data_IF_774225087271
#
_entry.id   IF_774225087271
#
_cell.length_a   1.000
_cell.length_b   1.000
_cell.length_c   1.000
_cell.angle_alpha   90.00
_cell.angle_beta   90.00
_cell.angle_gamma   90.00
#
_symmetry.space_group_name_H-M   'P 1'
#
loop_
_entity.id
_entity.type
_entity.pdbx_description
1 polymer ?
#
# COMPACT_ATOMS: atom_id res chain seq x y z
N UNK A 1 -8.57 -51.82 9.24
CA UNK A 1 -8.70 -51.40 7.79
C UNK A 1 -10.35 -50.49 8.27
N UNK A 2 -10.01 -49.25 8.82
CA UNK A 2 -11.08 -48.54 8.54
C UNK A 2 -10.80 -46.36 8.76
N UNK A 3 -9.84 -46.78 8.39
CA UNK A 3 -9.16 -45.36 7.79
C UNK A 3 -9.20 -44.55 6.46
N UNK A 4 -9.34 -45.38 5.51
CA UNK A 4 -9.28 -45.29 4.49
C UNK A 4 -10.75 -44.68 3.95
N UNK A 5 -11.92 -44.87 4.73
CA UNK A 5 -13.65 -44.73 4.02
C UNK A 5 -13.52 -42.96 4.74
N UNK A 6 -13.47 -42.94 5.70
CA UNK A 6 -13.36 -41.57 6.34
C UNK A 6 -12.98 -40.71 5.69
N UNK A 7 -11.55 -40.67 5.15
CA UNK A 7 -10.86 -40.02 3.61
C UNK A 7 -11.70 -39.69 2.33
N UNK A 8 -11.66 -40.87 2.17
CA UNK A 8 -12.52 -40.38 1.05
C UNK A 8 -13.44 -39.79 0.86
N UNK A 9 -14.80 -39.89 2.32
CA UNK A 9 -15.77 -39.43 2.21
C UNK A 9 -15.89 -37.69 2.50
N UNK A 10 -14.81 -37.18 3.12
CA UNK A 10 -14.44 -36.06 3.63
C UNK A 10 -13.55 -35.81 2.08
N UNK A 11 -13.19 -35.97 1.35
CA UNK A 11 -12.81 -35.28 0.15
C UNK A 11 -14.22 -35.43 -0.72
N UNK A 12 -14.91 -36.29 -0.79
CA UNK A 12 -16.21 -36.11 -1.87
C UNK A 12 -17.07 -34.98 -1.18
N UNK A 13 -17.13 -34.87 0.29
CA UNK A 13 -17.86 -33.41 0.67
C UNK A 13 -17.19 -32.49 0.48
N UNK A 14 -16.11 -32.45 0.35
CA UNK A 14 -15.23 -30.75 -0.19
C UNK A 14 -15.55 -30.58 -1.56
N UNK A 15 -15.11 -31.50 -2.31
CA UNK A 15 -15.91 -31.83 -3.86
C UNK A 15 -17.12 -31.46 -4.08
N UNK A 16 -17.80 -32.14 -3.38
CA UNK A 16 -19.42 -31.82 -3.33
C UNK A 16 -19.87 -30.36 -3.13
N UNK A 17 -18.90 -29.70 -2.33
CA UNK A 17 -19.09 -28.54 -1.35
C UNK A 17 -19.11 -27.49 -2.63
N UNK A 18 -17.41 -27.66 -3.50
CA UNK A 18 -17.01 -27.16 -4.45
C UNK A 18 -17.99 -26.82 -5.65
N UNK A 19 -18.38 -28.09 -6.15
CA UNK A 19 -19.59 -28.25 -7.00
C UNK A 19 -20.61 -27.82 -7.06
N UNK A 20 -21.46 -27.84 -5.43
CA UNK A 20 -22.74 -26.92 -4.96
C UNK A 20 -22.32 -25.73 -5.28
N UNK A 21 -20.83 -25.09 -4.92
CA UNK A 21 -20.60 -23.23 -4.95
C UNK A 21 -20.63 -23.21 -6.16
N UNK A 22 -20.41 -24.31 -7.61
CA UNK A 22 -19.72 -23.77 -8.83
C UNK A 22 -21.53 -23.83 -9.48
N UNK A 23 -22.32 -23.90 -8.64
CA UNK A 23 -23.70 -23.75 -9.42
C UNK A 23 -24.50 -22.01 -9.96
N UNK A 24 -23.50 -21.29 -9.25
CA UNK A 24 -23.70 -19.74 -9.06
C UNK A 24 -21.80 -19.66 -9.67
N UNK A 25 -21.85 -19.67 -11.06
CA UNK A 25 -20.41 -19.10 -11.32
C UNK A 25 -20.06 -17.80 -11.09
N UNK A 26 -19.46 -17.82 -9.60
CA UNK A 26 -18.92 -16.75 -8.87
C UNK A 26 -17.51 -16.15 -9.84
N UNK A 27 -18.01 -15.32 -11.33
CA UNK A 27 -17.15 -14.86 -11.70
C UNK A 27 -16.27 -13.92 -10.91
N UNK A 28 -14.45 -13.38 -10.56
CA UNK A 28 -13.99 -13.51 -9.83
C UNK A 28 -14.45 -11.81 -10.41
N UNK A 29 -14.45 -11.08 -9.23
CA UNK A 29 -15.03 -9.24 -9.10
C UNK A 29 -13.84 -8.67 -10.41
N UNK A 30 -14.40 -7.82 -10.98
CA UNK A 30 -13.05 -7.51 -11.86
C UNK A 30 -13.01 -6.07 -10.96
N UNK A 31 -11.94 -5.60 -11.03
CA UNK A 31 -11.49 -4.44 -9.54
C UNK A 31 -12.50 -2.94 -10.35
N UNK A 32 -12.67 -2.90 -11.19
CA UNK A 32 -13.73 -1.71 -11.46
C UNK A 32 -15.10 -1.85 -11.74
N UNK A 33 -15.49 -3.24 -11.15
CA UNK A 33 -17.12 -3.52 -11.36
C UNK A 33 -18.11 -2.53 -10.40
N UNK A 34 -17.26 -1.86 -9.54
CA UNK A 34 -18.16 -0.93 -8.69
C UNK A 34 -18.27 0.23 -9.91
N UNK A 35 -17.85 0.89 -11.34
CA UNK A 35 -17.72 1.68 -11.56
C UNK A 35 -19.40 1.75 -12.80
N UNK A 36 -19.89 0.42 -13.19
CA UNK A 36 -20.79 0.60 -13.64
C UNK A 36 -20.35 0.68 -15.52
N UNK A 37 -21.25 0.71 -16.49
CA UNK A 37 -21.02 1.32 -17.46
C UNK A 37 -20.52 0.27 -18.41
N UNK A 38 -20.02 0.34 -19.81
CA UNK A 38 -20.05 -0.36 -20.76
C UNK A 38 -18.41 -0.41 -20.81
N UNK A 39 -17.41 -1.86 -21.10
CA UNK A 39 -16.04 -1.88 -21.08
C UNK A 39 -16.27 -2.55 -22.88
N UNK A 40 -14.53 -2.51 -23.32
CA UNK A 40 -14.47 -2.74 -24.42
C UNK A 40 -13.05 -3.44 -24.39
N UNK A 41 -12.86 -4.30 -25.04
CA UNK A 41 -11.31 -4.67 -25.52
C UNK A 41 -10.91 -3.34 -26.29
N UNK A 42 -9.55 -3.25 -25.50
CA UNK A 42 -8.68 -1.89 -26.18
C UNK A 42 -8.75 -1.67 -27.61
N UNK A 43 -8.75 -2.71 -28.19
CA UNK A 43 -8.50 -2.39 -29.71
C UNK A 43 -10.07 -2.11 -30.42
N UNK A 44 -10.86 -1.68 -29.39
CA UNK A 44 -12.55 -1.26 -30.03
C UNK A 44 -13.03 -0.29 -29.08
N UNK A 45 -11.83 0.40 -28.54
CA UNK A 45 -11.58 1.34 -27.89
C UNK A 45 -11.24 2.79 -28.34
N UNK A 46 -12.04 3.84 -28.60
CA UNK A 46 -12.24 5.02 -29.71
C UNK A 46 -11.31 6.10 -28.76
N UNK A 47 -11.15 6.22 -27.53
CA UNK A 47 -10.36 7.13 -26.89
C UNK A 47 -9.07 7.21 -26.83
N UNK A 48 -8.18 8.13 -26.06
CA UNK A 48 -6.36 7.96 -25.98
C UNK A 48 -6.80 6.60 -25.09
N UNK A 49 -5.14 5.63 -25.60
CA UNK A 49 -5.07 4.97 -25.20
C UNK A 49 -4.81 4.94 -23.54
N UNK A 50 -5.53 3.99 -22.38
CA UNK A 50 -5.02 4.54 -21.06
C UNK A 50 -3.90 3.57 -20.70
N UNK A 51 -3.13 2.36 -21.81
CA UNK A 51 -1.78 1.97 -21.38
C UNK A 51 -1.04 2.30 -21.58
N UNK A 52 0.14 1.94 -21.67
CA UNK A 52 1.11 1.95 -21.55
C UNK A 52 1.89 3.22 -20.73
N UNK A 53 3.14 3.93 -21.26
CA UNK A 53 3.41 5.28 -20.55
C UNK A 53 2.44 6.73 -21.47
N UNK A 54 2.51 7.56 -20.35
CA UNK A 54 1.82 8.54 -20.78
C UNK A 54 2.16 9.96 -22.21
N UNK A 55 2.17 10.21 -22.53
CA UNK A 55 2.64 11.52 -23.69
C UNK A 55 4.13 11.82 -23.24
N UNK A 56 4.15 11.88 -22.43
CA UNK A 56 5.14 12.51 -22.03
C UNK A 56 6.67 11.58 -21.90
N UNK A 57 6.85 10.51 -22.05
CA UNK A 57 7.10 9.21 -21.93
C UNK A 57 7.30 8.40 -22.96
N UNK A 58 6.01 8.65 -23.87
CA UNK A 58 5.54 7.70 -25.05
C UNK A 58 6.66 7.29 -26.37
N UNK A 59 7.38 8.73 -26.29
CA UNK A 59 8.35 8.65 -27.32
C UNK A 59 10.12 7.87 -27.02
N UNK A 60 9.90 7.85 -25.51
CA UNK A 60 11.37 6.96 -25.42
C UNK A 60 11.24 6.06 -25.81
N UNK A 61 12.62 5.23 -25.56
CA UNK A 61 12.07 3.67 -26.05
C UNK A 61 12.82 3.07 -25.14
N UNK A 62 12.34 1.70 -25.15
CA UNK A 62 11.18 0.65 -24.51
C UNK A 62 12.22 0.65 -23.60
N UNK A 63 13.47 0.83 -23.00
CA UNK A 63 13.93 0.63 -21.65
C UNK A 63 13.42 1.29 -20.40
N UNK A 64 13.49 2.75 -21.20
CA UNK A 64 12.89 3.98 -20.53
C UNK A 64 11.21 4.21 -20.22
N UNK A 65 10.78 3.39 -21.09
CA UNK A 65 9.03 3.20 -21.17
C UNK A 65 8.98 2.35 -19.67
N UNK A 66 9.70 0.88 -19.88
CA UNK A 66 9.97 -0.38 -19.01
C UNK A 66 9.99 0.46 -17.80
N UNK A 67 11.38 1.67 -17.97
CA UNK A 67 11.55 1.98 -16.20
C UNK A 67 10.39 2.26 -15.52
N UNK A 68 9.38 3.92 -16.37
CA UNK A 68 8.78 4.35 -15.75
C UNK A 68 8.01 3.20 -15.39
N UNK A 69 7.40 2.15 -16.19
CA UNK A 69 6.08 1.18 -15.83
C UNK A 69 6.52 0.29 -14.71
N UNK A 70 7.75 -0.20 -14.57
CA UNK A 70 8.59 -0.64 -13.56
C UNK A 70 8.51 -0.19 -12.06
N UNK A 71 8.28 1.44 -12.23
CA UNK A 71 8.23 2.28 -11.16
C UNK A 71 6.93 2.38 -10.92
N UNK A 72 5.94 2.57 -11.94
CA UNK A 72 4.52 2.46 -10.93
C UNK A 72 4.54 1.85 -10.53
N UNK A 73 4.59 0.30 -11.01
CA UNK A 73 4.54 -1.25 -10.55
C UNK A 73 4.72 -1.20 -9.02
N UNK A 74 5.97 -0.12 -8.58
CA UNK A 74 6.67 -0.15 -7.53
C UNK A 74 7.43 -1.69 -7.50
N UNK A 75 8.21 -2.21 -8.07
CA UNK A 75 8.56 -3.25 -8.14
C UNK A 75 9.83 -3.49 -7.52
N UNK A 76 10.76 -2.40 -7.10
CA UNK A 76 11.75 -2.48 -6.46
C UNK A 76 11.21 -2.48 -5.05
N UNK A 77 9.63 -2.15 -4.49
CA UNK A 77 9.71 -2.04 -3.18
C UNK A 77 9.44 -3.33 -2.66
N UNK A 78 9.26 -4.21 -3.47
CA UNK A 78 9.10 -5.78 -3.05
C UNK A 78 10.38 -6.45 -3.12
N UNK A 79 11.04 -5.80 -4.06
CA UNK A 79 12.48 -6.72 -4.70
C UNK A 79 13.36 -6.27 -4.40
N UNK A 80 13.84 -5.50 -3.34
CA UNK A 80 15.24 -4.84 -2.65
C UNK A 80 14.73 -5.00 -0.85
N UNK A 81 15.72 -5.20 -0.23
CA UNK A 81 15.39 -5.48 0.89
C UNK A 81 16.34 -4.06 1.56
N UNK A 82 16.25 -3.43 2.68
CA UNK A 82 16.98 -2.24 3.01
C UNK A 82 18.32 -1.96 3.11
N UNK A 83 18.34 -3.07 2.77
CA UNK A 83 20.68 -2.94 3.11
C UNK A 83 21.04 -3.73 1.50
N UNK A 84 19.74 -4.15 1.22
CA UNK A 84 20.06 -5.47 -0.33
C UNK A 84 20.61 -4.95 -1.53
N UNK A 85 21.02 -5.27 -2.62
CA UNK A 85 21.26 -4.78 -3.85
C UNK A 85 19.70 -4.90 -4.52
N UNK A 86 19.74 -3.04 -5.18
CA UNK A 86 18.31 -3.12 -6.13
C UNK A 86 18.16 -4.33 -6.76
N UNK A 87 16.89 -5.18 -6.87
CA UNK A 87 15.84 -5.98 -7.45
C UNK A 87 16.64 -7.47 -6.91
N UNK A 88 17.54 -7.26 -6.30
CA UNK A 88 18.19 -8.88 -6.32
C UNK A 88 16.89 -9.20 -5.10
N UNK A 89 16.40 -9.22 -4.71
CA UNK A 89 14.60 -10.23 -3.89
C UNK A 89 15.17 -9.92 -2.27
N UNK A 90 14.79 -11.03 -1.35
CA UNK A 90 14.91 -11.59 0.30
C UNK A 90 14.41 -10.21 0.51
N UNK A 91 13.30 -9.63 0.06
CA UNK A 91 12.20 -8.89 1.24
C UNK A 91 11.14 -10.12 1.86
N UNK A 92 11.33 -9.90 3.07
CA UNK A 92 10.79 -10.63 3.54
C UNK A 92 9.16 -10.53 3.93
N UNK A 93 7.92 -11.20 3.88
CA UNK A 93 6.86 -10.82 3.74
C UNK A 93 5.95 -11.95 5.27
N UNK A 94 5.93 -11.31 6.65
CA UNK A 94 5.90 -11.99 7.67
C UNK A 94 4.68 -12.32 7.57
N UNK A 95 3.62 -13.56 7.17
CA UNK A 95 2.44 -14.17 7.37
C UNK A 95 1.81 -14.44 8.74
N UNK A 96 0.89 -14.64 8.80
CA UNK A 96 0.34 -15.87 9.93
C UNK A 96 0.57 -17.24 9.71
N UNK A 97 0.94 -17.88 8.80
CA UNK A 97 1.19 -19.16 8.11
C UNK A 97 2.42 -19.61 7.74
N UNK A 98 3.61 -18.03 7.93
CA UNK A 98 4.80 -18.57 8.00
C UNK A 98 5.66 -16.90 6.72
N UNK A 99 6.63 -17.27 6.45
CA UNK A 99 7.15 -16.41 5.98
C UNK A 99 7.27 -16.46 4.38
N UNK A 100 7.01 -15.94 2.68
CA UNK A 100 7.30 -15.33 2.20
C UNK A 100 8.65 -14.49 1.83
N UNK A 101 9.81 -14.69 0.72
CA UNK A 101 10.30 -13.89 0.21
C UNK A 101 10.32 -13.76 -0.85
N UNK A 102 10.41 -12.65 -1.82
CA UNK A 102 10.46 -12.03 -2.69
C UNK A 102 12.22 -12.41 -3.80
N UNK A 103 11.64 -12.42 -5.03
CA UNK A 103 12.25 -13.03 -5.71
C UNK A 103 13.77 -12.58 -6.53
N UNK A 104 14.75 -12.88 -6.62
CA UNK A 104 15.62 -12.14 -7.58
C UNK A 104 15.34 -11.42 -9.07
N UNK A 105 15.11 -10.53 -9.38
CA UNK A 105 14.22 -10.11 -10.69
C UNK A 105 15.14 -9.52 -11.82
N UNK A 106 16.64 -9.51 -11.14
CA UNK A 106 17.76 -8.54 -12.07
C UNK A 106 17.98 -9.63 -13.07
N UNK A 107 18.68 -9.49 -14.08
CA UNK A 107 18.95 -10.23 -15.50
C UNK A 107 20.14 -11.43 -14.83
N UNK A 108 19.94 -11.80 -13.53
CA UNK A 108 21.08 -12.82 -13.99
C UNK A 108 20.58 -14.42 -13.66
N UNK A 109 21.74 -15.18 -14.51
CA UNK A 109 21.28 -16.44 -15.47
C UNK A 109 20.56 -17.50 -14.47
N UNK A 110 21.53 -17.72 -13.10
CA UNK A 110 21.65 -18.67 -12.61
C UNK A 110 20.19 -18.26 -11.33
N UNK A 111 20.31 -16.95 -10.63
CA UNK A 111 19.43 -16.94 -9.33
C UNK A 111 18.03 -15.81 -9.78
N UNK A 112 18.41 -15.37 -10.95
CA UNK A 112 17.56 -14.00 -11.71
C UNK A 112 16.63 -14.89 -12.67
N UNK A 113 16.32 -13.88 -13.63
CA UNK A 113 15.43 -13.80 -14.47
C UNK A 113 15.44 -13.66 -15.61
N UNK A 114 17.18 -14.25 -15.38
CA UNK A 114 18.30 -13.65 -17.35
C UNK A 114 17.87 -14.85 -18.31
N UNK A 115 17.45 -15.74 -17.69
CA UNK A 115 17.18 -16.70 -18.81
C UNK A 115 15.71 -16.85 -19.50
N UNK A 116 14.34 -15.99 -18.71
CA UNK A 116 12.91 -16.12 -18.92
C UNK A 116 12.87 -15.46 -20.14
N UNK A 117 12.31 -16.59 -20.85
CA UNK A 117 11.62 -16.03 -22.16
C UNK A 117 10.41 -15.28 -22.12
N UNK A 118 9.84 -14.52 -23.05
CA UNK A 118 9.06 -13.21 -23.03
C UNK A 118 7.83 -13.96 -22.58
N UNK A 119 7.32 -14.93 -23.22
CA UNK A 119 6.32 -15.87 -22.48
C UNK A 119 5.75 -16.29 -21.20
N UNK A 120 7.36 -16.88 -20.81
CA UNK A 120 7.28 -17.48 -19.40
C UNK A 120 7.12 -15.97 -18.24
N UNK A 121 7.79 -14.65 -18.94
CA UNK A 121 7.82 -13.64 -17.71
C UNK A 121 6.41 -13.10 -17.93
N UNK A 122 5.73 -13.42 -19.14
CA UNK A 122 4.61 -12.79 -19.55
C UNK A 122 2.96 -13.59 -18.40
N UNK A 123 3.60 -14.73 -18.60
CA UNK A 123 2.83 -16.27 -18.19
C UNK A 123 3.31 -15.46 -16.11
N UNK A 124 3.88 -15.23 -15.46
CA UNK A 124 4.55 -14.94 -14.35
C UNK A 124 3.58 -13.36 -13.92
N UNK A 125 3.49 -12.60 -14.45
CA UNK A 125 3.07 -11.36 -14.59
C UNK A 125 1.39 -11.82 -14.14
N UNK A 126 1.02 -12.61 -15.57
CA UNK A 126 -0.64 -12.52 -15.75
C UNK A 126 -1.37 -13.53 -15.02
N UNK A 127 -0.60 -14.76 -14.66
CA UNK A 127 -1.51 -15.72 -14.38
C UNK A 127 -0.85 -16.67 -13.11
N UNK A 128 0.60 -15.74 -12.08
CA UNK A 128 1.10 -16.14 -11.18
C UNK A 128 1.81 -17.61 -11.28
N UNK A 129 2.52 -17.96 -12.26
CA UNK A 129 3.08 -18.97 -12.60
C UNK A 129 4.63 -18.70 -13.53
N UNK A 130 5.14 -19.67 -12.88
CA UNK A 130 6.87 -19.04 -12.55
C UNK A 130 7.15 -20.09 -14.27
N UNK A 131 8.49 -19.94 -14.58
CA UNK A 131 9.33 -20.84 -15.07
C UNK A 131 9.16 -21.73 -15.77
N UNK A 132 9.34 -22.77 -14.11
CA UNK A 132 9.15 -24.02 -14.15
C UNK A 132 7.83 -24.32 -13.82
N UNK A 133 6.47 -23.58 -13.99
CA UNK A 133 5.00 -24.28 -14.20
C UNK A 133 4.86 -24.09 -12.26
N UNK A 134 5.87 -23.78 -11.84
CA UNK A 134 5.22 -23.70 -10.54
C UNK A 134 4.15 -22.77 -10.19
N UNK A 135 3.11 -22.56 -9.06
CA UNK A 135 2.23 -21.03 -9.06
C UNK A 135 2.88 -20.44 -7.73
N UNK A 136 2.65 -19.41 -8.27
CA UNK A 136 3.43 -17.77 -7.30
C UNK A 136 2.20 -17.59 -6.34
N UNK A 137 2.86 -17.48 -4.96
CA UNK A 137 1.91 -16.97 -3.90
C UNK A 137 1.85 -15.51 -4.55
N UNK A 138 0.02 -14.96 -3.77
CA UNK A 138 -0.54 -13.72 -4.57
C UNK A 138 -0.23 -12.93 -3.71
N UNK A 139 1.30 -12.89 -2.73
CA UNK A 139 1.97 -12.02 -2.16
C UNK A 139 2.40 -10.56 -3.59
N UNK A 140 2.41 -11.55 -4.32
CA UNK A 140 3.15 -10.96 -5.70
C UNK A 140 1.86 -11.10 -6.24
N UNK A 141 1.26 -9.76 -7.11
CA UNK A 141 0.28 -9.09 -7.11
C UNK A 141 -0.21 -9.14 -8.63
N UNK A 142 -0.17 -10.69 -8.87
CA UNK A 142 -0.49 -11.08 -10.34
C UNK A 142 -2.21 -10.96 -10.51
N UNK A 143 -3.01 -10.91 -9.30
CA UNK A 143 -4.24 -10.13 -10.07
C UNK A 143 -4.66 -8.82 -10.20
N UNK A 144 -3.98 -7.82 -9.56
CA UNK A 144 -3.90 -6.35 -10.27
C UNK A 144 -3.12 -6.54 -12.01
N UNK A 145 -1.41 -6.77 -11.88
CA UNK A 145 -1.34 -7.40 -13.32
C UNK A 145 -1.41 -7.97 -14.25
N UNK A 146 -2.24 -9.18 -14.09
CA UNK A 146 -3.15 -9.74 -15.11
C UNK A 146 -4.37 -8.38 -16.11
N UNK A 147 -4.08 -7.43 -15.39
CA UNK A 147 -4.79 -6.14 -16.25
C UNK A 147 -4.01 -6.08 -17.33
N UNK A 148 -2.59 -5.90 -17.18
CA UNK A 148 -1.39 -5.17 -18.17
C UNK A 148 -1.23 -5.79 -19.45
N UNK A 149 -1.46 -4.82 -20.63
CA UNK A 149 -0.68 -5.25 -21.44
C UNK A 149 0.26 -5.99 -21.75
N UNK A 150 0.35 -7.25 -22.84
CA UNK A 150 1.43 -7.78 -22.79
C UNK A 150 3.14 -6.70 -23.19
N UNK A 151 2.37 -5.99 -24.22
CA UNK A 151 3.16 -4.65 -24.66
C UNK A 151 4.09 -3.84 -23.27
N UNK A 152 3.05 -3.51 -22.26
CA UNK A 152 3.39 -2.85 -21.20
C UNK A 152 4.41 -4.05 -20.30
N UNK A 153 3.99 -5.05 -20.17
CA UNK A 153 4.54 -5.94 -19.52
C UNK A 153 6.37 -6.68 -19.85
N UNK A 154 5.76 -6.65 -21.32
CA UNK A 154 7.84 -6.79 -21.79
C UNK A 154 8.44 -5.29 -21.89
N UNK A 155 7.76 -4.01 -22.07
CA UNK A 155 8.53 -2.94 -21.40
C UNK A 155 9.05 -3.01 -20.22
N UNK A 156 8.28 -3.39 -18.99
CA UNK A 156 9.01 -3.96 -17.92
C UNK A 156 10.28 -4.91 -18.17
N UNK A 157 9.95 -6.00 -18.71
CA UNK A 157 11.07 -6.89 -19.01
C UNK A 157 12.39 -6.45 -19.46
N UNK A 158 12.12 -5.61 -20.50
CA UNK A 158 13.13 -4.63 -21.05
C UNK A 158 14.09 -4.22 -20.22
N UNK A 159 13.90 -3.25 -19.23
CA UNK A 159 14.40 -2.88 -18.08
C UNK A 159 14.87 -3.30 -17.17
N UNK A 160 14.16 -4.51 -17.00
CA UNK A 160 14.88 -5.07 -15.49
C UNK A 160 15.89 -6.09 -16.46
N UNK A 161 15.92 -5.94 -17.80
CA UNK A 161 17.17 -7.00 -18.45
C UNK A 161 18.24 -6.00 -18.77
N UNK A 162 18.09 -4.68 -18.96
CA UNK A 162 19.05 -3.43 -19.01
C UNK A 162 19.95 -3.48 -17.59
N UNK A 163 19.25 -3.84 -16.35
CA UNK A 163 20.04 -3.79 -15.35
C UNK A 163 21.37 -4.66 -14.70
N UNK A 164 22.09 -4.45 -14.18
CA UNK A 164 23.41 -4.97 -13.65
C UNK A 164 22.49 -6.45 -13.04
N UNK A 165 23.20 -7.92 -13.61
CA UNK A 165 22.94 -8.76 -13.06
C UNK A 165 23.71 -8.86 -11.39
N UNK A 166 22.66 -9.59 -10.79
CA UNK A 166 23.24 -9.44 -9.37
C UNK A 166 23.11 -10.99 -8.68
N UNK A 167 24.12 -11.64 -8.88
CA UNK A 167 24.16 -13.01 -8.51
C UNK A 167 24.17 -13.36 -6.37
N UNK A 168 22.50 -13.20 -6.43
CA UNK A 168 22.30 -13.53 -5.04
C UNK A 168 20.71 -14.68 -5.21
N UNK A 169 20.94 -14.69 -3.94
CA UNK A 169 19.71 -16.09 -4.13
C UNK A 169 19.04 -15.96 -2.41
N UNK A 170 17.87 -15.42 -2.92
CA UNK A 170 17.41 -14.99 -1.51
C UNK A 170 16.36 -16.27 -1.00
N UNK A 171 16.29 -16.06 0.60
CA UNK A 171 15.99 -17.18 0.95
C UNK A 171 14.60 -17.93 0.71
N UNK A 172 14.70 -19.59 0.82
CA UNK A 172 13.44 -20.56 0.50
C UNK A 172 12.09 -20.05 1.21
N UNK A 173 11.16 -19.61 0.75
CA UNK A 173 9.92 -19.40 1.84
C UNK A 173 9.88 -20.47 2.44
N UNK A 174 9.09 -19.89 3.69
CA UNK A 174 8.95 -21.02 4.66
C UNK A 174 7.48 -20.87 5.21
N UNK A 175 6.49 -22.16 5.11
CA UNK A 175 4.90 -21.68 5.33
C UNK A 175 4.72 -23.18 5.47
N UNK A 176 4.15 -23.37 6.58
CA UNK A 176 3.75 -24.10 7.32
C UNK A 176 2.57 -24.85 6.88
N UNK A 177 2.23 -26.32 6.50
CA UNK A 177 1.14 -26.94 6.10
C UNK A 177 -0.39 -26.62 6.63
N UNK A 178 -1.29 -26.16 5.88
CA UNK A 178 -1.33 -26.93 4.18
C UNK A 178 -0.83 -25.64 2.78
N UNK A 179 -0.32 -24.67 3.48
CA UNK A 179 -0.14 -23.55 2.89
C UNK A 179 1.29 -23.62 1.99
N UNK A 180 2.07 -24.60 2.60
CA UNK A 180 3.16 -24.60 1.65
C UNK A 180 2.34 -25.11 0.45
N UNK A 181 1.15 -26.40 0.08
CA UNK A 181 1.24 -26.47 -1.28
C UNK A 181 0.91 -25.66 -2.52
N UNK A 182 1.56 -25.53 -2.92
CA UNK A 182 1.89 -25.13 -4.44
C UNK A 182 0.27 -24.84 -5.30
N UNK A 183 -0.08 -25.88 -5.37
CA UNK A 183 -1.54 -26.55 -6.23
C UNK A 183 -2.71 -25.79 -5.85
N UNK A 184 -2.67 -25.20 -4.42
CA UNK A 184 -3.46 -25.44 -3.81
C UNK A 184 -4.21 -23.70 -4.30
N UNK A 185 -2.98 -23.23 -5.26
CA UNK A 185 -3.27 -21.52 -5.64
C UNK A 185 -4.15 -21.85 -7.20
N UNK A 186 -4.24 -22.84 -7.17
CA UNK A 186 -5.26 -23.29 -8.31
C UNK A 186 -6.56 -22.88 -8.51
N UNK A 187 -7.05 -23.20 -7.37
CA UNK A 187 -8.23 -22.78 -6.52
C UNK A 187 -8.19 -21.56 -5.88
N UNK A 188 -7.28 -20.93 -5.52
CA UNK A 188 -7.02 -19.36 -5.15
C UNK A 188 -7.48 -18.73 -6.55
N UNK A 189 -6.84 -18.72 -7.75
CA UNK A 189 -6.90 -18.43 -8.79
C UNK A 189 -8.04 -18.37 -9.53
N UNK A 190 -8.93 -19.17 -9.48
CA UNK A 190 -9.86 -19.39 -10.00
C UNK A 190 -11.05 -18.18 -9.22
N UNK A 191 -10.83 -18.29 -7.86
CA UNK A 191 -11.56 -17.41 -7.01
C UNK A 191 -11.31 -15.47 -6.85
N UNK A 192 -10.27 -15.72 -7.44
CA UNK A 192 -9.54 -14.58 -7.14
C UNK A 192 -9.06 -13.25 -8.23
N UNK A 193 -8.13 -14.17 -9.56
CA UNK A 193 -7.45 -13.76 -10.04
C UNK A 193 -8.45 -13.66 -11.64
N UNK A 194 -8.51 -12.57 -11.75
CA UNK A 194 -9.92 -12.08 -13.15
C UNK A 194 -9.74 -12.47 -14.18
N UNK A 195 -8.30 -13.08 -14.57
CA UNK A 195 -7.65 -13.85 -15.96
C UNK A 195 -7.78 -12.42 -16.90
N UNK A 196 -8.51 -11.28 -17.17
CA UNK A 196 -8.49 -10.40 -18.34
C UNK A 196 -7.40 -9.60 -17.91
N UNK A 197 -7.59 -8.71 -19.34
CA UNK A 197 -6.87 -7.66 -19.78
C UNK A 197 -7.78 -6.53 -19.53
N UNK A 198 -7.02 -5.73 -19.12
CA UNK A 198 -7.61 -3.73 -19.11
C UNK A 198 -8.70 -3.64 -20.00
N UNK A 199 -9.77 -3.42 -19.58
CA UNK A 199 -11.07 -2.72 -20.48
C UNK A 199 -11.31 -1.53 -20.94
N UNK A 200 -10.95 -0.69 -21.33
CA UNK A 200 -11.51 0.55 -21.03
C UNK A 200 -12.87 0.80 -20.82
N UNK A 201 -13.74 1.74 -19.99
CA UNK A 201 -15.09 2.22 -20.17
C UNK A 201 -15.18 3.34 -20.56
N UNK A 202 -16.31 3.48 -22.15
CA UNK A 202 -16.77 4.09 -23.37
C UNK A 202 -17.27 5.12 -22.58
N UNK A 203 -18.15 5.15 -21.49
CA UNK A 203 -18.91 5.56 -20.93
C UNK A 203 -18.43 6.62 -19.61
N UNK A 204 -16.88 6.65 -19.49
CA UNK A 204 -16.01 7.51 -18.82
C UNK A 204 -15.23 8.11 -19.69
N UNK A 205 -14.49 9.86 -19.04
CA UNK A 205 -13.45 9.90 -19.89
C UNK A 205 -12.25 9.16 -19.91
N UNK A 206 -11.80 9.99 -20.81
CA UNK A 206 -10.11 9.12 -20.99
C UNK A 206 -9.12 8.93 -19.83
N UNK A 207 -8.82 9.89 -19.26
CA UNK A 207 -8.38 10.80 -17.58
C UNK A 207 -8.78 9.21 -16.73
N UNK A 208 -10.26 9.31 -16.79
CA UNK A 208 -10.73 8.32 -15.77
C UNK A 208 -9.92 6.57 -15.96
N UNK A 209 -10.24 6.53 -17.34
CA UNK A 209 -9.74 5.09 -17.81
C UNK A 209 -8.22 5.16 -17.80
N UNK A 210 -7.28 5.92 -18.01
CA UNK A 210 -5.94 5.97 -17.44
C UNK A 210 -5.53 6.03 -15.84
N UNK A 211 -6.30 6.73 -14.93
CA UNK A 211 -6.39 6.34 -13.36
C UNK A 211 -6.98 5.59 -13.02
N UNK A 212 -7.54 4.53 -13.51
CA UNK A 212 -8.13 3.10 -13.54
C UNK A 212 -7.13 2.19 -13.89
N UNK A 213 -6.39 2.18 -15.19
CA UNK A 213 -4.91 1.60 -15.29
C UNK A 213 -4.19 1.67 -14.43
N UNK A 214 -3.87 3.02 -14.43
CA UNK A 214 -2.44 3.24 -13.01
C UNK A 214 -2.77 2.48 -11.73
N UNK A 215 -4.00 3.03 -11.33
CA UNK A 215 -4.81 2.32 -9.57
C UNK A 215 -4.64 0.98 -9.29
N UNK A 216 -5.52 0.37 -10.11
CA UNK A 216 -5.72 -0.98 -10.23
C UNK A 216 -4.72 -2.05 -11.07
N UNK A 217 -3.70 -1.57 -12.47
CA UNK A 217 -3.31 -2.49 -12.64
C UNK A 217 -1.71 -2.31 -12.10
N UNK A 218 -0.96 -0.95 -12.46
CA UNK A 218 0.43 -0.69 -12.42
C UNK A 218 0.71 -0.78 -10.32
N UNK A 219 -0.32 0.40 -9.99
CA UNK A 219 -0.17 0.79 -8.84
C UNK A 219 -0.58 -0.29 -7.65
N UNK A 220 -1.54 -0.99 -8.33
CA UNK A 220 -2.73 -2.15 -6.99
C UNK A 220 -2.78 -1.27 -5.98
N UNK A 221 -3.17 -0.27 -6.17
CA UNK A 221 -3.76 0.22 -4.60
C UNK A 221 -4.46 -0.69 -4.10
N UNK A 222 -5.42 -1.28 -4.44
CA UNK A 222 -6.18 -2.07 -3.76
C UNK A 222 -5.74 -2.96 -2.56
N UNK A 223 -4.22 -3.85 -2.77
CA UNK A 223 -3.59 -4.28 -2.23
C UNK A 223 -3.09 -4.60 -0.93
N UNK A 224 -2.88 -3.13 -0.20
CA UNK A 224 -2.81 -1.92 0.56
C UNK A 224 -3.55 -1.22 1.18
N UNK A 225 -5.16 -1.08 0.54
CA UNK A 225 -6.28 -0.20 1.09
C UNK A 225 -7.71 -1.29 1.17
N UNK A 226 -7.62 -2.24 0.73
CA UNK A 226 -8.72 -3.16 1.06
C UNK A 226 -8.62 -4.08 1.59
N UNK A 227 -9.32 -4.33 2.60
CA UNK A 227 -9.53 -5.81 3.44
C UNK A 227 -9.23 -6.50 2.39
N UNK A 228 -9.17 -7.84 3.24
CA UNK A 228 -8.79 -9.19 2.84
C UNK A 228 -9.78 -9.94 3.53
N UNK A 229 -10.36 -10.96 2.48
CA UNK A 229 -11.28 -12.13 2.84
C UNK A 229 -10.34 -13.51 3.58
N UNK A 230 -11.71 -14.54 4.30
CA UNK A 230 -10.76 -15.35 4.95
C UNK A 230 -9.71 -16.23 4.01
N UNK A 231 -10.03 -16.41 3.16
CA UNK A 231 -8.91 -16.82 1.74
C UNK A 231 -7.64 -15.94 1.44
N UNK A 232 -7.81 -14.82 2.01
CA UNK A 232 -6.58 -13.48 1.65
C UNK A 232 -6.67 -13.20 0.49
N UNK A 233 -7.87 -13.11 -0.25
CA UNK A 233 -8.65 -12.24 -1.59
C UNK A 233 -8.52 -10.72 -1.22
N UNK A 234 -8.88 -10.02 -2.15
CA UNK A 234 -9.69 -8.82 -1.94
C UNK A 234 -10.77 -9.04 -1.75
N UNK A 235 -11.21 -8.48 -0.34
CA UNK A 235 -13.16 -8.58 -0.16
C UNK A 235 -13.17 -7.02 -1.65
N UNK A 236 -14.06 -7.51 -2.66
CA UNK A 236 -14.40 -6.59 -3.32
C UNK A 236 -15.64 -5.54 -3.32
N UNK A 237 -16.55 -6.27 -1.54
CA UNK A 237 -17.44 -5.16 -1.23
C UNK A 237 -16.75 -4.15 -0.23
N UNK A 238 -15.68 -4.30 0.07
CA UNK A 238 -14.74 -3.26 0.98
C UNK A 238 -13.53 -2.68 0.08
N UNK A 239 -13.81 -2.56 -1.13
CA UNK A 239 -12.90 -1.52 -1.71
C UNK A 239 -12.17 -0.48 -1.99
N UNK A 240 -10.53 -0.17 -1.28
CA UNK A 240 -10.34 1.04 -0.57
C UNK A 240 -10.93 1.43 0.59
N UNK A 241 -11.53 0.93 1.04
CA UNK A 241 -11.88 0.62 2.96
C UNK A 241 -10.97 0.78 3.73
N UNK A 242 -9.54 1.11 3.51
CA UNK A 242 -8.07 0.59 4.53
C UNK A 242 -8.23 -0.49 4.90
N UNK A 243 -7.56 -1.10 5.66
CA UNK A 243 -7.27 -2.25 6.17
C UNK A 243 -5.74 -2.04 6.82
N UNK A 244 -5.44 -3.38 7.88
CA UNK A 244 -3.92 -3.69 8.47
C UNK A 244 -3.03 -3.68 7.88
N UNK A 245 -1.48 -3.43 7.12
CA UNK A 245 -0.74 -4.02 6.67
C UNK A 245 0.62 -3.76 7.45
N UNK A 246 1.46 -4.90 7.71
CA UNK A 246 2.33 -5.37 8.51
C UNK A 246 2.40 -4.21 9.92
N UNK A 247 1.36 -4.12 10.55
CA UNK A 247 1.04 -3.65 11.62
C UNK A 247 1.02 -1.83 11.06
N UNK A 248 0.63 -1.48 10.19
CA UNK A 248 0.55 0.17 9.74
C UNK A 248 -1.05 -0.27 9.74
N UNK A 249 -1.84 1.22 9.63
CA UNK A 249 -3.13 1.29 9.42
C UNK A 249 -3.07 1.97 8.01
N UNK A 250 -3.91 1.10 6.87
CA UNK A 250 -3.61 1.83 5.47
C UNK A 250 -5.01 2.11 5.51
N UNK A 251 -5.10 3.71 5.39
CA UNK A 251 -6.57 4.11 5.75
C UNK A 251 -7.21 4.12 4.52
N UNK A 252 -8.47 4.55 4.70
CA UNK A 252 -9.45 4.88 3.98
C UNK A 252 -9.77 5.55 2.83
N UNK A 253 -9.26 5.56 1.64
CA UNK A 253 -8.95 5.94 0.34
C UNK A 253 -10.44 6.68 -0.47
N UNK A 254 -11.52 5.86 0.03
CA UNK A 254 -12.81 6.15 -0.33
C UNK A 254 -12.87 7.55 -0.69
N UNK A 255 -14.25 8.15 -1.32
CA UNK A 255 -14.39 8.99 -1.56
C UNK A 255 -15.34 9.86 -0.23
N UNK A 256 -15.69 9.03 1.06
CA UNK A 256 -16.05 9.37 2.30
C UNK A 256 -15.56 10.58 2.60
N UNK A 257 -16.32 11.47 3.15
CA UNK A 257 -16.39 12.68 3.64
C UNK A 257 -15.55 13.23 5.04
N UNK A 258 -15.91 11.60 5.99
CA UNK A 258 -15.48 11.74 6.90
C UNK A 258 -14.87 10.81 7.85
N UNK A 259 -14.52 9.23 6.87
CA UNK A 259 -13.75 8.67 6.89
C UNK A 259 -12.56 8.38 6.19
N UNK A 260 -12.98 8.80 5.06
CA UNK A 260 -12.06 8.90 3.52
C UNK A 260 -11.65 10.00 3.24
N UNK A 261 -11.00 9.96 1.51
CA UNK A 261 -10.45 11.36 1.31
C UNK A 261 -11.72 12.45 0.24
N UNK A 262 -13.01 12.60 0.79
CA UNK A 262 -13.92 12.71 0.03
C UNK A 262 -13.72 14.53 0.56
N UNK A 263 -13.27 14.96 2.20
CA UNK A 263 -13.27 16.07 2.15
C UNK A 263 -11.62 16.72 1.86
N UNK A 264 -10.96 16.43 1.26
CA UNK A 264 -9.66 16.29 0.53
C UNK A 264 -10.37 17.15 -1.27
N UNK A 265 -9.30 18.02 -1.26
CA UNK A 265 -9.66 18.86 -2.59
C UNK A 265 -8.67 17.94 -3.62
N UNK A 266 -8.75 18.23 -4.90
CA UNK A 266 -8.19 17.09 -6.02
C UNK A 266 -6.56 17.55 -5.87
N UNK A 267 -6.16 19.21 -5.71
CA UNK A 267 -5.14 19.73 -5.40
C UNK A 267 -4.11 19.06 -3.96
N UNK A 268 -5.11 18.96 -3.41
CA UNK A 268 -4.47 18.14 -1.90
C UNK A 268 -4.56 16.79 -2.19
N UNK A 269 -5.26 16.17 -2.99
CA UNK A 269 -4.68 14.36 -3.06
C UNK A 269 -3.31 14.35 -3.90
N UNK A 270 -3.37 15.01 -5.10
CA UNK A 270 -2.29 15.13 -6.24
C UNK A 270 -1.01 15.35 -5.45
N UNK A 271 -1.40 16.48 -4.78
CA UNK A 271 0.22 17.11 -4.14
C UNK A 271 0.59 15.69 -2.93
N UNK A 272 -0.18 15.09 -2.27
CA UNK A 272 -0.01 13.55 -1.53
C UNK A 272 0.61 12.85 -2.38
N UNK A 273 -0.14 12.44 -3.24
CA UNK A 273 0.38 11.08 -3.99
C UNK A 273 1.71 11.77 -4.92
N UNK A 274 2.02 12.70 -4.91
CA UNK A 274 3.23 13.03 -5.59
C UNK A 274 4.39 13.39 -4.65
N UNK A 275 3.98 14.00 -3.70
CA UNK A 275 5.27 14.69 -2.74
C UNK A 275 5.24 13.94 -1.11
N UNK A 276 4.09 13.30 -1.09
CA UNK A 276 3.90 12.23 0.20
C UNK A 276 3.68 13.44 1.12
N UNK A 277 3.11 14.43 0.84
CA UNK A 277 2.64 15.44 2.05
C UNK A 277 1.31 16.29 1.49
N UNK A 278 0.30 16.81 1.80
CA UNK A 278 -0.65 18.01 1.89
C UNK A 278 -0.79 18.84 3.06
N UNK A 279 -0.90 19.73 3.26
CA UNK A 279 -1.18 20.63 4.46
C UNK A 279 -1.92 20.76 4.86
N UNK A 280 -2.31 20.32 6.47
CA UNK A 280 -3.29 20.00 7.20
C UNK A 280 -4.07 19.01 6.66
N UNK A 281 -3.46 17.97 5.99
CA UNK A 281 -3.99 16.68 5.65
C UNK A 281 -3.30 15.33 6.12
N UNK A 282 -2.34 15.07 5.90
CA UNK A 282 -1.00 13.82 5.94
C UNK A 282 0.18 14.25 5.43
N UNK A 283 0.83 13.82 5.84
CA UNK A 283 2.09 12.71 5.65
C UNK A 283 2.31 11.63 5.70
N UNK A 284 2.84 11.45 4.42
CA UNK A 284 2.95 9.40 4.78
C UNK A 284 3.93 9.34 5.14
N UNK A 285 4.39 7.88 5.83
CA UNK A 285 5.43 7.16 6.57
C UNK A 285 5.06 5.28 6.74
N UNK A 286 5.83 4.79 6.98
CA UNK A 286 6.02 3.80 6.48
C UNK A 286 5.75 3.02 5.40
N UNK A 287 5.21 1.75 5.15
CA UNK A 287 4.55 1.21 4.07
C UNK A 287 4.47 2.19 2.38
N UNK A 288 3.25 3.56 3.26
CA UNK A 288 3.51 4.19 1.83
C UNK A 288 4.08 5.38 1.56
N UNK A 289 4.93 5.93 3.01
CA UNK A 289 6.15 6.29 2.55
C UNK A 289 7.24 5.75 1.37
N UNK A 290 7.32 4.70 1.76
CA UNK A 290 8.22 3.40 0.27
C UNK A 290 7.76 3.15 -1.30
N UNK A 291 6.14 3.50 -1.17
CA UNK A 291 5.39 3.47 -2.09
C UNK A 291 5.79 4.74 -3.05
N UNK A 292 5.80 6.28 -2.11
CA UNK A 292 6.22 7.36 -2.45
C UNK A 292 7.37 7.52 -3.13
N UNK A 293 8.82 7.31 -2.30
CA UNK A 293 9.84 7.21 -2.66
C UNK A 293 10.58 6.13 -4.02
N UNK A 294 9.47 5.22 -4.12
CA UNK A 294 9.81 4.35 -5.09
C UNK A 294 9.03 4.25 -6.30
N UNK A 295 7.88 4.45 -6.43
CA UNK A 295 6.99 4.87 -7.24
C UNK A 295 6.09 6.34 -7.50
N UNK A 296 5.37 6.57 -6.61
CA UNK A 296 4.63 7.66 -7.29
C UNK A 296 5.20 9.11 -7.19
N UNK A 297 6.57 9.91 -7.10
CA UNK A 297 7.00 10.73 -6.73
C UNK A 297 7.69 10.85 -8.36
N UNK A 298 7.66 9.40 -9.22
CA UNK A 298 7.93 9.47 -10.43
C UNK A 298 7.37 9.44 -11.85
N UNK A 299 6.21 9.39 -11.18
CA UNK A 299 4.74 9.41 -12.30
C UNK A 299 4.81 11.07 -12.77
N UNK A 300 4.61 10.84 -13.56
CA UNK A 300 4.10 12.35 -14.38
C UNK A 300 2.55 13.35 -13.43
N UNK A 301 2.61 14.28 -13.48
CA UNK A 301 1.52 15.10 -13.07
C UNK A 301 0.11 14.91 -13.69
N UNK A 302 -0.06 14.57 -14.89
CA UNK A 302 -1.42 13.70 -15.80
C UNK A 302 -1.42 12.95 -15.21
N UNK A 303 -0.60 11.49 -14.69
CA UNK A 303 -0.78 10.16 -14.20
C UNK A 303 -1.17 10.65 -12.45
N UNK A 304 -0.98 11.63 -11.91
CA UNK A 304 -1.30 11.34 -10.85
C UNK A 304 -2.88 11.99 -10.78
N UNK A 305 -3.39 13.26 -11.58
CA UNK A 305 -4.40 13.70 -11.91
C UNK A 305 -5.33 12.58 -12.06
N UNK A 306 -4.77 11.99 -13.21
CA UNK A 306 -5.70 10.24 -13.40
C UNK A 306 -6.47 9.61 -12.32
N UNK A 307 -5.23 9.19 -11.56
CA UNK A 307 -5.36 8.53 -10.31
C UNK A 307 -6.41 9.13 -9.50
N UNK A 308 -6.27 10.38 -9.03
CA UNK A 308 -7.22 11.21 -8.28
C UNK A 308 -8.75 11.15 -9.09
N UNK A 309 -9.00 11.48 -10.24
CA UNK A 309 -9.91 11.64 -11.04
C UNK A 309 -10.78 9.66 -10.82
N UNK A 310 -10.25 9.00 -10.98
CA UNK A 310 -10.45 7.48 -10.69
C UNK A 310 -11.34 7.11 -9.31
N UNK A 311 -10.55 7.34 -8.20
CA UNK A 311 -10.60 7.30 -6.75
C UNK A 311 -11.56 8.15 -6.57
N UNK A 312 -12.11 9.33 -7.21
CA UNK A 312 -13.06 10.25 -6.89
C UNK A 312 -14.28 9.32 -7.16
N UNK A 313 -14.22 8.13 -8.12
CA UNK A 313 -15.79 7.58 -8.39
C UNK A 313 -15.78 6.19 -7.47
N UNK A 314 -14.68 5.96 -6.92
CA UNK A 314 -15.05 4.62 -5.65
C UNK A 314 -16.10 4.77 -5.03
N UNK A 315 -17.25 3.94 -4.35
CA UNK A 315 -17.79 3.63 -3.68
C UNK A 315 -17.85 4.05 -2.29
N UNK A 316 -18.40 5.56 -1.75
CA UNK A 316 -17.82 6.15 -0.42
C UNK A 316 -18.19 4.58 0.69
N UNK A 317 -17.47 4.39 1.47
CA UNK A 317 -17.06 3.73 2.36
C UNK A 317 -16.95 4.32 3.99
N UNK A 318 -18.24 4.12 4.58
CA UNK A 318 -18.35 4.88 6.31
C UNK A 318 -17.64 4.08 6.88
N UNK A 319 -16.26 4.79 7.61
CA UNK A 319 -15.84 3.73 9.02
C UNK A 319 -16.43 4.91 10.14
N UNK A 320 -17.12 3.92 11.21
CA UNK A 320 -17.67 4.97 12.15
C UNK A 320 -16.64 5.08 13.14
N UNK A 321 -15.57 4.20 13.08
CA UNK A 321 -14.39 4.27 14.07
C UNK A 321 -13.46 5.61 13.57
N UNK A 322 -13.13 5.98 12.45
CA UNK A 322 -12.40 6.80 11.74
C UNK A 322 -12.82 8.10 11.38
N UNK A 323 -14.45 8.43 12.70
CA UNK A 323 -15.31 10.00 12.24
C UNK A 323 -14.37 11.26 12.82
N UNK A 324 -13.38 10.89 13.08
CA UNK A 324 -12.95 12.20 13.86
C UNK A 324 -12.07 13.29 13.05
N UNK A 325 -12.04 12.68 12.21
CA UNK A 325 -11.21 13.14 10.83
C UNK A 325 -11.33 14.03 10.01
N UNK A 326 -12.03 14.05 9.85
CA UNK A 326 -13.15 15.32 8.44
C UNK A 326 -13.27 16.61 9.05
N UNK A 327 -13.13 16.80 10.64
CA UNK A 327 -13.93 18.03 11.21
C UNK A 327 -13.02 19.18 11.83
N UNK A 328 -11.70 19.10 11.93
CA UNK A 328 -10.82 19.98 12.41
C UNK A 328 -9.73 20.35 11.35
N UNK A 329 -10.22 20.91 10.42
CA UNK A 329 -9.09 21.92 10.04
C UNK A 329 -8.74 22.62 11.56
N UNK A 330 -7.71 22.79 11.90
CA UNK A 330 -7.62 23.86 12.67
C UNK A 330 -7.80 25.56 12.29
N UNK A 331 -8.85 26.37 12.66
CA UNK A 331 -8.41 27.54 12.21
C UNK A 331 -7.29 28.03 12.07
N UNK A 332 -6.71 28.75 10.95
CA UNK A 332 -5.57 29.51 10.98
C UNK A 332 -4.89 30.15 11.24
N UNK A 333 -5.46 30.64 12.60
CA UNK A 333 -4.99 31.69 13.26
C UNK A 333 -4.60 30.78 14.94
N UNK A 334 -3.41 30.86 15.30
CA UNK A 334 -3.08 30.40 16.23
C UNK A 334 -3.34 31.70 17.70
N UNK A 335 -4.16 31.14 18.28
CA UNK A 335 -4.81 31.56 18.93
C UNK A 335 -3.89 31.76 19.94
N UNK A 336 -2.95 32.64 20.42
CA UNK A 336 -2.41 32.56 21.63
C UNK A 336 -0.85 31.71 21.88
N UNK A 337 0.13 32.42 21.63
CA UNK A 337 1.26 32.04 23.00
C UNK A 337 1.01 31.48 24.00
N UNK A 338 1.02 29.88 23.91
CA UNK A 338 0.41 29.38 25.41
C UNK A 338 1.80 29.69 26.07
N UNK A 339 1.90 30.72 26.73
CA UNK A 339 3.19 30.90 28.04
C UNK A 339 2.87 29.55 29.03
N UNK A 340 4.32 29.01 29.14
CA UNK A 340 4.50 27.92 30.05
C UNK A 340 3.25 27.80 30.73
N UNK A 341 2.67 26.88 30.75
CA UNK A 341 1.69 26.57 32.37
C UNK A 341 2.49 26.88 33.62
N UNK A 342 1.79 27.20 34.52
CA UNK A 342 2.63 27.15 35.74
C UNK A 342 2.50 25.87 36.22
N UNK A 343 3.67 25.17 36.82
CA UNK A 343 3.71 23.71 37.13
C UNK A 343 3.14 22.74 38.05
N UNK A 344 2.36 22.39 37.40
CA UNK A 344 1.47 20.94 38.21
C UNK A 344 1.94 20.10 38.78
N UNK A 345 1.62 19.58 39.45
CA UNK A 345 2.79 18.47 40.47
C UNK A 345 2.83 17.06 39.69
N UNK A 346 3.99 16.97 39.53
CA UNK A 346 4.72 15.30 38.84
C UNK A 346 3.58 14.24 39.29
N UNK A 347 2.61 13.83 38.53
CA UNK A 347 2.26 12.75 39.02
C UNK A 347 1.22 11.76 37.90
N UNK A 348 1.29 12.31 36.91
CA UNK A 348 0.17 11.73 35.83
C UNK A 348 1.28 11.61 34.65
N UNK A 349 0.28 10.30 34.20
CA UNK A 349 1.06 9.36 32.11
C UNK A 349 1.04 11.00 31.45
N UNK A 350 0.13 11.98 31.81
CA UNK A 350 0.19 13.82 30.75
C UNK A 350 1.29 14.11 31.06
N UNK A 351 1.95 14.25 32.13
CA UNK A 351 2.82 15.22 32.43
C UNK A 351 4.33 14.77 32.04
N UNK A 352 4.09 12.71 31.91
CA UNK A 352 5.64 12.03 31.20
C UNK A 352 5.72 12.67 29.77
N UNK A 353 4.64 12.77 28.99
CA UNK A 353 4.19 12.51 27.75
C UNK A 353 4.27 14.46 27.35
N UNK A 354 4.43 15.18 28.10
CA UNK A 354 5.18 16.57 27.90
C UNK A 354 5.96 16.12 28.14
N UNK A 355 7.06 15.73 28.58
CA UNK A 355 8.41 15.95 29.01
C UNK A 355 8.98 15.13 28.14
N UNK A 356 8.49 14.04 27.59
CA UNK A 356 9.45 13.69 26.19
C UNK A 356 8.98 14.33 25.23
N UNK A 357 8.01 14.73 24.67
CA UNK A 357 7.38 15.96 23.99
C UNK A 357 8.50 17.27 23.46
N UNK A 358 8.46 17.81 24.75
CA UNK A 358 9.37 18.70 25.02
C UNK A 358 11.48 18.58 24.80
N UNK A 359 11.18 17.73 25.22
CA UNK A 359 12.77 17.11 25.46
C UNK A 359 13.05 16.36 23.94
N UNK A 360 12.32 16.15 23.53
CA UNK A 360 13.09 15.29 21.95
C UNK A 360 11.74 15.68 20.62
N UNK A 361 10.77 16.30 20.79
CA UNK A 361 10.13 16.15 19.80
C UNK A 361 9.98 17.97 19.46
N UNK A 362 9.73 19.33 20.41
CA UNK A 362 9.27 20.11 20.27
C UNK A 362 9.97 20.94 19.37
N UNK A 363 11.26 20.54 19.15
CA UNK A 363 12.55 21.57 18.08
C UNK A 363 12.31 21.26 16.94
N UNK A 364 11.26 20.16 16.47
CA UNK A 364 10.95 19.93 15.10
C UNK A 364 9.53 20.33 15.04
N UNK A 365 8.64 19.82 15.64
CA UNK A 365 7.54 20.07 15.62
C UNK A 365 6.61 21.16 16.25
N UNK A 366 7.52 22.08 16.70
CA UNK A 366 6.81 23.51 17.62
C UNK A 366 6.43 23.27 19.02
N UNK A 367 6.27 23.95 19.69
CA UNK A 367 4.75 23.60 20.44
C UNK A 367 3.73 23.97 20.24
N UNK A 368 3.44 24.66 19.11
CA UNK A 368 2.03 24.84 18.45
C UNK A 368 1.20 23.79 17.96
N UNK A 369 2.61 22.29 17.43
CA UNK A 369 2.41 21.80 16.36
C UNK A 369 2.34 22.35 14.89
N UNK A 370 2.86 23.13 14.53
CA UNK A 370 2.99 23.94 13.51
C UNK A 370 3.67 23.31 12.41
N UNK A 371 5.03 22.91 13.07
CA UNK A 371 6.45 22.38 12.25
C UNK A 371 7.00 23.38 11.81
N UNK A 372 8.20 23.51 12.70
CA UNK A 372 9.04 24.79 12.60
C UNK A 372 9.99 24.68 11.74
N UNK A 373 10.36 23.48 11.30
CA UNK A 373 11.59 23.20 10.82
C UNK A 373 10.95 23.07 8.98
N UNK A 374 10.37 22.98 8.30
CA UNK A 374 9.12 21.98 7.47
C UNK A 374 7.52 21.94 7.64
N UNK A 375 6.67 22.18 6.72
CA UNK A 375 5.20 22.03 6.54
C UNK A 375 4.88 20.01 7.19
N UNK A 376 5.87 19.16 6.29
CA UNK A 376 6.38 18.45 6.69
C UNK A 376 6.09 17.43 8.01
N UNK A 377 7.03 18.34 8.90
CA UNK A 377 6.15 18.52 10.42
C UNK A 377 5.65 18.62 11.25
N UNK A 378 4.07 19.32 10.29
CA UNK A 378 3.22 19.45 11.32
C UNK A 378 2.48 18.38 11.59
N UNK A 379 1.82 18.59 13.10
CA UNK A 379 1.26 17.86 13.56
C UNK A 379 -0.48 18.45 13.52
N UNK A 380 -0.91 19.54 13.29
CA UNK A 380 -2.28 20.28 13.16
C UNK A 380 -3.00 19.48 11.56
N UNK A 381 -3.78 19.13 11.97
CA UNK A 381 -4.33 18.51 11.07
C UNK A 381 -4.09 16.77 9.90
N UNK A 382 -2.88 16.45 10.65
CA UNK A 382 -2.03 15.13 10.09
C UNK A 382 -2.95 14.01 10.52
N UNK A 383 -3.75 13.62 9.37
CA UNK A 383 -4.62 12.30 9.86
C UNK A 383 -3.64 11.18 10.77
N UNK A 384 -2.22 11.11 10.73
CA UNK A 384 -2.02 10.11 11.74
C UNK A 384 -2.20 10.40 13.17
N UNK A 385 -1.94 11.73 13.66
CA UNK A 385 -2.05 12.75 14.93
C UNK A 385 -3.72 12.40 15.08
N UNK A 386 -4.70 12.54 14.71
CA UNK A 386 -6.10 12.63 14.44
C UNK A 386 -6.74 11.27 14.26
N UNK A 387 -5.89 9.89 14.33
CA UNK A 387 -6.04 8.91 14.16
C UNK A 387 -6.65 8.22 16.15
N UNK A 388 -7.25 8.10 16.17
CA UNK A 388 -7.52 8.08 18.06
C UNK A 388 -7.30 6.19 17.99
N UNK A 389 -6.90 5.57 17.26
CA UNK A 389 -5.89 4.57 17.89
C UNK A 389 -4.73 4.64 18.11
N UNK A 390 -3.75 5.71 17.84
CA UNK A 390 -2.23 5.81 17.95
C UNK A 390 -1.06 4.94 17.19
N UNK A 391 -2.28 4.00 16.35
CA UNK A 391 -1.38 3.21 15.84
C UNK A 391 -0.30 3.80 14.63
N UNK A 392 -0.42 4.09 14.18
CA UNK A 392 0.82 4.93 12.98
C UNK A 392 1.42 6.03 13.40
N UNK A 393 0.94 6.43 13.88
CA UNK A 393 1.90 7.69 15.19
C UNK A 393 2.18 6.66 16.20
N UNK A 394 2.64 5.41 16.88
CA UNK A 394 3.42 4.70 17.79
C UNK A 394 3.79 4.28 16.77
N UNK A 395 3.89 3.76 14.92
CA UNK A 395 4.98 3.16 14.12
C UNK A 395 5.68 4.30 14.03
N UNK A 396 5.40 5.05 13.35
CA UNK A 396 6.26 6.55 13.29
C UNK A 396 7.16 7.02 14.48
N UNK A 397 6.91 7.05 15.46
CA UNK A 397 7.76 7.05 16.26
C UNK A 397 8.81 6.15 16.80
N UNK A 398 7.98 4.55 16.59
CA UNK A 398 9.12 3.35 16.61
C UNK A 398 10.41 3.70 15.61
N UNK A 399 10.06 3.91 14.77
CA UNK A 399 10.75 3.74 13.50
C UNK A 399 10.94 4.85 12.54
N UNK A 400 10.81 5.83 13.16
CA UNK A 400 11.13 6.68 12.16
C UNK A 400 10.19 7.21 10.53
N UNK A 401 10.49 7.98 9.98
CA UNK A 401 9.98 8.24 8.58
C UNK A 401 10.84 8.80 7.61
N UNK A 402 10.65 8.30 6.36
CA UNK A 402 11.72 9.08 5.64
C UNK A 402 11.11 9.50 4.20
N UNK A 403 10.87 10.49 3.35
CA UNK A 403 10.49 11.01 2.21
C UNK A 403 11.54 11.39 1.35
N UNK A 404 11.86 11.16 0.33
CA UNK A 404 12.29 12.21 -0.62
C UNK A 404 11.03 12.83 -1.54
N UNK A 405 11.55 14.10 -2.14
CA UNK A 405 10.84 15.28 -1.85
C UNK A 405 11.72 15.74 -3.56
N UNK A 406 10.97 16.66 -4.13
CA UNK A 406 11.72 17.21 -5.26
C UNK A 406 12.32 18.33 -4.63
N UNK A 407 11.67 18.88 -2.81
CA UNK A 407 12.00 19.91 -2.43
C UNK A 407 12.89 19.84 -1.65
N UNK A 408 13.84 18.24 -1.64
CA UNK A 408 14.71 18.24 -0.12
C UNK A 408 14.46 16.78 0.79
N UNK A 409 15.02 16.04 1.22
CA UNK A 409 14.67 14.66 1.49
C UNK A 409 14.27 15.51 2.81
N UNK A 410 13.12 14.34 3.37
CA UNK A 410 12.95 14.80 4.75
C UNK A 410 12.30 13.76 5.95
N UNK A 411 13.39 13.81 6.82
CA UNK A 411 13.55 12.39 7.74
C UNK A 411 12.79 12.95 9.75
N UNK A 412 12.42 11.86 10.15
CA UNK A 412 12.51 12.16 11.38
C UNK A 412 12.97 10.73 11.64
N UNK A 413 14.03 11.01 12.83
CA UNK A 413 14.78 10.10 13.15
C UNK A 413 13.65 8.79 14.03
N UNK A 414 14.31 7.53 14.17
CA UNK A 414 13.75 6.77 14.84
C UNK A 414 13.97 6.75 16.36
N UNK A 415 13.07 6.53 17.15
CA UNK A 415 13.06 7.07 18.71
C UNK A 415 13.13 5.48 19.60
N UNK A 416 12.62 4.33 18.94
CA UNK A 416 12.15 3.28 19.58
C UNK A 416 13.43 2.41 20.85
N UNK A 417 14.49 2.85 20.03
CA UNK A 417 16.10 2.52 21.34
C UNK A 417 15.98 3.26 22.18
N UNK A 418 15.57 4.49 21.96
CA UNK A 418 15.80 5.63 23.05
C UNK A 418 15.01 5.75 24.32
N UNK A 419 13.92 5.59 23.71
CA UNK A 419 12.87 5.52 24.69
C UNK A 419 11.77 4.32 25.23
N UNK A 420 11.46 3.71 26.46
CA UNK A 420 10.81 2.92 26.87
C UNK A 420 8.83 2.93 25.98
N UNK A 421 8.73 1.92 26.80
CA UNK A 421 6.89 1.49 25.92
C UNK A 421 6.36 2.42 26.04
N UNK A 422 6.69 2.78 28.28
CA UNK A 422 6.19 3.42 28.88
C UNK A 422 6.20 5.28 28.62
N UNK A 423 6.88 5.57 27.74
CA UNK A 423 7.51 7.23 27.54
C UNK A 423 6.77 7.25 26.03
N UNK A 424 6.82 6.18 24.98
CA UNK A 424 6.00 6.19 23.89
C UNK A 424 4.57 6.22 24.00
N UNK A 425 3.98 5.39 24.83
CA UNK A 425 2.56 5.44 25.28
C UNK A 425 2.67 7.00 24.81
N UNK A 426 2.76 7.20 26.66
CA UNK A 426 3.07 8.48 27.07
C UNK A 426 2.62 9.59 25.91
N UNK A 427 3.45 9.70 25.30
CA UNK A 427 3.79 10.99 23.89
C UNK A 427 3.05 10.71 23.06
N UNK A 428 2.63 9.50 22.50
CA UNK A 428 1.56 8.99 21.75
C UNK A 428 0.35 9.83 22.35
N UNK A 429 -0.10 9.43 23.44
CA UNK A 429 -1.27 10.36 23.77
C UNK A 429 -1.35 11.32 24.18
N UNK A 430 -0.25 12.19 24.35
CA UNK A 430 -0.03 13.13 24.63
C UNK A 430 -0.28 13.98 23.28
N UNK A 431 0.55 13.61 22.07
CA UNK A 431 0.47 14.48 20.96
C UNK A 431 -0.68 14.33 20.61
N UNK A 432 -1.79 13.40 20.70
CA UNK A 432 -3.09 12.99 19.62
C UNK A 432 -4.19 13.59 21.15
N UNK A 433 -4.47 13.76 21.96
CA UNK A 433 -4.71 14.68 22.59
C UNK A 433 -4.41 16.27 22.65
N UNK A 434 -3.31 17.07 22.32
CA UNK A 434 -2.91 17.55 21.99
C UNK A 434 -3.06 18.70 20.94
N UNK A 435 -2.75 17.89 19.83
CA UNK A 435 -3.11 18.53 18.48
C UNK A 435 -3.78 17.22 17.58
N UNK A 436 -4.69 16.64 18.09
CA UNK A 436 -5.32 15.53 17.60
C UNK A 436 -6.83 16.00 17.53
N UNK A 437 -7.99 15.51 17.06
CA UNK A 437 -9.30 15.23 17.27
C UNK A 437 -9.71 15.28 18.75
N UNK A 438 -9.13 14.02 19.25
CA UNK A 438 -9.23 13.40 20.57
C UNK A 438 -8.08 11.96 21.14
N UNK A 439 -7.99 12.50 22.43
CA UNK A 439 -6.64 11.75 22.99
C UNK A 439 -6.59 9.86 22.44
N UNK A 440 -5.75 9.62 22.13
CA UNK A 440 -5.44 8.37 22.18
C UNK A 440 -5.40 7.41 23.66
N UNK A 441 -5.40 6.24 23.64
CA UNK A 441 -5.63 5.81 25.03
C UNK A 441 -4.19 4.22 24.95
N UNK A 442 -3.28 4.53 24.13
CA UNK A 442 -2.27 3.96 23.79
C UNK A 442 -1.44 3.43 24.97
N UNK A 443 -0.82 1.91 25.24
CA UNK A 443 -0.73 1.77 26.43
C UNK A 443 0.52 0.54 26.52
N UNK A 444 1.58 0.93 27.26
CA UNK A 444 2.93 0.40 27.09
C UNK A 444 3.12 -1.18 26.50
N UNK A 445 2.20 -2.45 26.74
CA UNK A 445 2.05 -3.48 25.99
C UNK A 445 1.82 -3.05 24.82
N UNK A 446 0.80 -2.27 24.41
CA UNK A 446 0.65 -2.08 22.93
C UNK A 446 1.51 -1.74 22.09
N UNK A 447 2.54 -0.61 22.97
CA UNK A 447 3.84 -0.04 22.23
C UNK A 447 4.90 -1.46 22.09
N UNK A 448 5.11 -2.40 23.07
CA UNK A 448 5.41 -3.64 23.08
C UNK A 448 5.48 -4.78 21.78
N UNK A 449 4.28 -4.80 21.87
CA UNK A 449 4.07 -5.40 20.77
C UNK A 449 4.33 -4.77 19.64
N UNK A 450 3.85 -3.17 18.71
CA UNK A 450 4.49 -3.05 17.79
C UNK A 450 5.81 -2.93 17.50
N UNK A 451 6.72 -3.05 18.68
CA UNK A 451 8.34 -2.65 18.73
C UNK A 451 8.66 -4.33 18.18
N UNK A 452 7.83 -5.36 18.16
CA UNK A 452 7.85 -6.31 17.23
C UNK A 452 7.36 -7.12 15.71
N UNK A 453 6.68 -5.80 15.69
CA UNK A 453 5.77 -6.15 14.19
C UNK A 453 7.15 -5.23 13.06
N UNK A 454 7.91 -5.78 13.02
CA UNK A 454 8.80 -5.08 11.70
C UNK A 454 9.11 -6.33 10.79
#
# INVERSE_FOLDING_TARGET
MKHSSDTNLFVLLVVMLMVAMSGCILRPHGPMDFAGGTRVVLADYQGSDPTGTPPGVAGADLVARGEYLARAADCIGCHTTSRGKPFAGGQAFKLPVGTLYSTNITPDKETGIGEWTDDEFVKAMHEGVDRNGTRLYPAFPYSAYTLLTRNDVLAIKAYLFSLKPVHDRPPENDMSFPFNQRYLMWFWNMLYNPAQRFQPNIDRAPAWNRGAYVVEALGHCGECHTPRTLLQGLDAGKKFGGTMIDGWKAYNMTPDRQSGIGAWSDDELAEYLSSGHADGRSTAAGPMGLVLNNSLRFLTRDDIQAMVAYLRTAPPIHDKTDLAIAQKRPSTTPSGVRTRSPHRPAGNDEDLGLRVFEGACASCHDWDGSGAQSPYAALIGNRTVNDPTGINLTQVILHGASLQSQQGDMFMPAFGTGYSDAEIAAVVNYVTGRFGASASTVTPDQVAKRRKEK
#
